data_IF_911070207981
#
_entry.id   IF_911070207981
#
_cell.length_a   1.000
_cell.length_b   1.000
_cell.length_c   1.000
_cell.angle_alpha   90.00
_cell.angle_beta   90.00
_cell.angle_gamma   90.00
#
_symmetry.space_group_name_H-M   'P 1'
#
loop_
_entity.id
_entity.type
_entity.pdbx_description
1 polymer ?
#
# COMPACT_ATOMS: atom_id res chain seq x y z
N UNK A 1 -5.25 24.62 -0.23
CA UNK A 1 -6.12 24.38 -0.84
C UNK A 1 -6.67 23.24 0.08
N UNK A 2 -7.96 23.45 0.23
CA UNK A 2 -8.71 22.03 1.19
C UNK A 2 -9.09 20.83 0.45
N UNK A 3 -8.76 19.95 0.55
CA UNK A 3 -8.71 18.55 -0.50
C UNK A 3 -10.22 17.87 -0.23
N UNK A 4 -11.12 17.88 -1.34
CA UNK A 4 -12.26 17.42 -0.66
C UNK A 4 -11.97 15.94 -1.43
N UNK A 5 -12.61 15.35 -0.29
CA UNK A 5 -12.30 13.62 0.01
C UNK A 5 -13.23 13.25 -0.69
N UNK A 6 -14.12 13.46 -1.14
CA UNK A 6 -14.72 12.78 -2.60
C UNK A 6 -14.33 12.85 -4.07
N UNK A 7 -13.51 13.67 -4.23
CA UNK A 7 -12.73 13.33 -5.43
C UNK A 7 -11.37 12.82 -5.27
N UNK A 8 -11.07 12.37 -4.07
CA UNK A 8 -10.22 11.58 -3.58
C UNK A 8 -10.45 9.99 -3.76
N UNK A 9 -11.51 9.65 -4.17
CA UNK A 9 -12.55 8.15 -3.57
C UNK A 9 -11.42 7.34 -4.90
N UNK A 10 -11.31 6.31 -4.97
CA UNK A 10 -11.05 4.93 -5.54
C UNK A 10 -11.82 3.89 -6.06
N UNK A 11 -11.60 3.77 -7.50
CA UNK A 11 -12.95 2.96 -7.55
C UNK A 11 -12.17 1.38 -7.93
N UNK A 12 -12.32 0.61 -8.06
CA UNK A 12 -12.27 -0.94 -8.12
C UNK A 12 -13.00 -1.90 -8.51
N UNK A 13 -12.52 -1.97 -9.47
CA UNK A 13 -13.44 -3.29 -10.25
C UNK A 13 -13.24 -4.38 -9.74
N UNK A 14 -12.30 -4.83 -8.99
CA UNK A 14 -12.17 -6.00 -8.35
C UNK A 14 -11.94 -5.98 -6.85
N UNK A 15 -12.35 -5.02 -6.29
CA UNK A 15 -12.43 -4.42 -4.90
C UNK A 15 -10.85 -4.41 -4.72
N UNK A 16 -10.41 -4.41 -3.05
CA UNK A 16 -9.31 -3.65 -2.62
C UNK A 16 -8.48 -4.70 -2.01
N UNK A 17 -6.89 -4.50 -1.64
CA UNK A 17 -6.08 -5.49 -1.10
C UNK A 17 -4.90 -4.24 -0.38
N UNK A 18 -4.48 -4.89 0.17
CA UNK A 18 -3.65 -4.18 1.34
C UNK A 18 -2.15 -4.33 0.40
N UNK A 19 -1.11 -4.09 0.21
CA UNK A 19 -0.17 -4.06 -0.35
C UNK A 19 1.11 -4.90 0.21
N UNK A 20 0.80 -5.95 1.06
CA UNK A 20 1.20 -6.80 1.56
C UNK A 20 0.39 -7.26 2.42
N UNK A 21 0.63 -8.76 3.01
CA UNK A 21 -0.13 -9.67 4.47
C UNK A 21 0.60 -9.54 5.59
N UNK A 22 -0.05 -9.23 6.38
CA UNK A 22 0.53 -8.62 8.02
C UNK A 22 0.08 -9.95 8.73
N UNK A 23 0.56 -11.07 9.13
CA UNK A 23 0.06 -11.81 10.30
C UNK A 23 -0.78 -11.52 11.39
N UNK A 24 -1.49 -12.40 12.04
CA UNK A 24 -2.27 -11.51 13.12
C UNK A 24 -1.58 -11.09 14.71
N UNK A 25 -0.62 -12.05 14.54
CA UNK A 25 0.06 -11.04 15.83
C UNK A 25 1.84 -10.41 15.09
N UNK A 26 1.47 -9.63 14.10
CA UNK A 26 2.24 -8.54 13.52
C UNK A 26 1.80 -7.27 13.24
N UNK A 27 2.64 -6.31 13.87
CA UNK A 27 2.21 -5.07 13.73
C UNK A 27 2.67 -4.34 12.62
N UNK A 28 2.07 -3.43 12.21
CA UNK A 28 2.62 -2.62 10.61
C UNK A 28 3.77 -1.77 11.35
N UNK A 29 5.31 -1.69 11.21
CA UNK A 29 5.87 -1.39 11.42
C UNK A 29 6.58 -0.06 10.79
N UNK A 30 6.46 1.70 10.41
CA UNK A 30 7.24 2.25 10.13
C UNK A 30 8.31 2.32 10.36
N UNK A 31 9.59 2.34 9.85
CA UNK A 31 11.05 2.68 9.53
C UNK A 31 11.40 4.43 9.40
N UNK A 32 10.53 4.74 8.70
CA UNK A 32 11.17 5.78 7.79
C UNK A 32 9.43 6.63 7.63
N UNK A 33 8.94 7.94 8.12
CA UNK A 33 7.83 8.54 8.04
C UNK A 33 7.94 9.47 6.68
N UNK A 34 6.46 9.46 6.51
CA UNK A 34 6.38 10.67 5.18
C UNK A 34 7.08 11.92 5.98
N UNK A 35 7.21 12.85 4.79
CA UNK A 35 7.32 14.16 4.83
C UNK A 35 9.14 14.78 5.87
N UNK A 36 9.35 15.88 6.10
CA UNK A 36 10.39 16.14 6.80
C UNK A 36 11.25 15.15 7.96
N UNK A 37 12.08 14.96 7.36
CA UNK A 37 12.92 13.82 8.20
C UNK A 37 14.24 13.94 8.27
N UNK A 38 15.11 13.42 9.49
CA UNK A 38 16.79 13.90 10.02
C UNK A 38 17.54 12.56 9.80
N UNK A 39 18.24 12.73 9.07
CA UNK A 39 19.27 11.61 9.04
C UNK A 39 19.35 11.22 10.74
N UNK A 40 19.57 9.79 10.72
CA UNK A 40 19.38 9.22 11.86
C UNK A 40 21.56 9.76 12.10
N UNK A 41 22.41 9.69 11.60
CA UNK A 41 23.66 9.56 11.92
C UNK A 41 24.45 10.90 11.58
N UNK A 42 24.13 12.17 10.73
CA UNK A 42 24.15 13.55 9.91
C UNK A 42 23.56 14.75 10.52
N UNK A 43 22.18 14.28 10.92
CA UNK A 43 21.38 15.43 11.34
C UNK A 43 20.98 16.20 10.03
N UNK A 44 21.53 15.83 8.99
CA UNK A 44 20.79 16.88 8.14
C UNK A 44 18.97 16.33 7.87
N UNK A 45 18.53 17.13 7.58
CA UNK A 45 16.91 17.07 7.56
C UNK A 45 16.92 17.13 5.94
N UNK A 46 15.76 16.29 5.38
CA UNK A 46 15.31 15.39 4.18
C UNK A 46 14.23 15.58 3.96
N UNK A 47 13.48 15.83 2.78
CA UNK A 47 12.02 15.03 2.62
C UNK A 47 11.97 13.84 2.05
N UNK A 48 11.13 13.15 2.73
CA UNK A 48 10.59 12.06 2.54
C UNK A 48 9.19 11.85 1.99
N UNK A 49 9.40 11.10 0.71
CA UNK A 49 8.43 11.53 -0.43
C UNK A 49 6.93 10.04 0.14
N UNK A 50 7.94 9.53 0.49
CA UNK A 50 6.97 7.97 0.94
C UNK A 50 6.81 7.88 2.33
N UNK A 51 6.73 6.31 2.27
CA UNK A 51 6.94 6.06 3.80
C UNK A 51 7.73 4.40 3.64
N UNK A 52 8.60 4.52 4.74
CA UNK A 52 9.82 3.01 4.94
C UNK A 52 8.83 1.60 5.73
N UNK A 53 8.23 0.67 4.99
CA UNK A 53 7.31 -0.15 6.20
C UNK A 53 8.52 -1.71 6.04
N UNK A 54 8.50 -1.73 7.34
CA UNK A 54 9.33 -3.08 7.55
C UNK A 54 8.40 -4.55 7.00
N UNK A 55 9.30 -4.82 6.10
CA UNK A 55 8.32 -6.04 5.29
C UNK A 55 9.09 -7.43 4.86
N UNK A 56 10.35 -7.30 5.30
CA UNK A 56 11.33 -8.89 5.58
C UNK A 56 10.64 -9.81 4.45
N UNK A 57 10.94 -8.95 3.24
CA UNK A 57 10.43 -10.25 2.32
C UNK A 57 9.65 -10.53 1.90
N UNK A 58 8.29 -9.95 2.23
CA UNK A 58 6.76 -10.31 2.05
C UNK A 58 6.46 -9.88 0.39
N UNK A 59 5.60 -11.06 -0.07
CA UNK A 59 4.56 -10.80 -1.69
C UNK A 59 4.17 -9.24 -1.24
N UNK A 60 4.50 -8.60 -2.46
CA UNK A 60 3.90 -7.83 -2.62
C UNK A 60 2.28 -7.73 -3.62
N UNK A 61 1.26 -7.35 -3.36
CA UNK A 61 -0.40 -7.02 -3.77
C UNK A 61 -0.80 -5.63 -4.54
N UNK A 62 -0.94 -5.93 -5.86
CA UNK A 62 -1.76 -5.05 -6.48
C UNK A 62 -2.69 -4.12 -5.56
N UNK A 63 -2.68 -3.10 -5.24
CA UNK A 63 -3.79 -2.89 -4.17
C UNK A 63 -5.31 -2.63 -4.91
N UNK A 64 -5.31 -2.23 -5.88
CA UNK A 64 -7.00 -2.16 -6.88
C UNK A 64 -6.61 -2.62 -8.17
N UNK A 65 -7.80 -2.18 -8.59
CA UNK A 65 -7.97 -2.31 -10.25
C UNK A 65 -6.62 -1.74 -11.05
N UNK A 66 -5.74 -1.97 -11.75
CA UNK A 66 -5.14 -0.87 -12.27
C UNK A 66 -4.40 -1.23 -13.35
N UNK A 67 -3.35 -0.55 -13.63
CA UNK A 67 -2.08 -0.80 -14.89
C UNK A 67 -0.95 -0.16 -14.28
N UNK A 68 0.26 -1.27 -14.59
CA UNK A 68 1.53 -1.05 -14.04
C UNK A 68 2.06 0.10 -15.14
N UNK A 69 2.59 0.91 -14.82
CA UNK A 69 3.29 2.42 -15.75
C UNK A 69 4.22 2.60 -15.51
N UNK A 70 5.48 2.10 -14.58
CA UNK A 70 6.92 2.13 -14.41
C UNK A 70 7.62 0.59 -13.71
N UNK A 71 8.26 0.48 -13.88
CA UNK A 71 9.01 -0.62 -13.38
C UNK A 71 10.79 -0.24 -14.01
N UNK A 72 11.50 0.22 -12.71
CA UNK A 72 12.85 0.52 -12.86
C UNK A 72 13.72 0.40 -11.78
N UNK A 73 15.31 0.40 -11.91
CA UNK A 73 16.51 0.51 -10.85
C UNK A 73 16.47 2.13 -10.49
N UNK A 74 16.84 2.56 -9.33
CA UNK A 74 17.56 4.14 -9.26
C UNK A 74 18.00 3.99 -7.79
N UNK A 75 18.65 4.73 -7.56
CA UNK A 75 19.77 4.76 -6.39
C UNK A 75 18.75 4.67 -5.17
N UNK A 76 18.50 5.37 -5.31
CA UNK A 76 17.40 5.73 -3.50
C UNK A 76 16.22 4.83 -3.70
N UNK A 77 15.19 4.13 -4.54
CA UNK A 77 14.32 3.69 -4.22
C UNK A 77 15.26 1.92 -4.91
N UNK A 78 16.06 1.68 -5.09
CA UNK A 78 16.52 0.59 -5.60
C UNK A 78 15.66 -0.01 -6.94
N UNK A 79 15.30 -1.35 -7.24
CA UNK A 79 14.07 -1.63 -8.10
C UNK A 79 12.57 -1.30 -7.46
N UNK A 80 12.25 -0.99 -8.30
CA UNK A 80 10.76 -0.43 -8.25
C UNK A 80 9.75 -0.76 -9.25
N UNK A 81 8.30 -1.01 -8.77
CA UNK A 81 6.99 -0.85 -9.57
C UNK A 81 6.26 0.68 -9.45
N UNK A 82 6.27 0.86 -10.14
CA UNK A 82 4.89 2.33 -10.63
C UNK A 82 3.62 1.21 -11.05
N UNK A 83 2.05 1.41 -10.15
CA UNK A 83 1.00 1.19 -10.82
C UNK A 83 0.43 2.53 -10.49
N UNK A 84 -0.71 2.46 -11.32
CA UNK A 84 -2.11 3.38 -11.69
C UNK A 84 -3.04 2.95 -11.11
N UNK A 85 -3.67 3.09 -10.50
CA UNK A 85 -5.31 2.66 -10.01
C UNK A 85 -6.20 4.21 -9.56
N UNK A 86 -6.64 4.66 -10.80
CA UNK A 86 -7.41 5.79 -11.44
C UNK A 86 -6.45 6.98 -11.18
N UNK A 87 -6.17 7.94 -10.57
CA UNK A 87 -5.92 9.36 -10.80
C UNK A 87 -5.11 9.11 -9.59
N UNK A 88 -4.92 7.34 -8.14
CA UNK A 88 -3.63 7.43 -7.48
C UNK A 88 -2.20 6.72 -8.28
N UNK A 89 -1.38 7.30 -8.18
CA UNK A 89 0.19 6.42 -8.77
C UNK A 89 0.97 5.97 -7.49
N UNK A 90 0.95 4.49 -7.68
CA UNK A 90 1.80 4.03 -6.75
C UNK A 90 2.65 3.35 -7.23
N UNK A 91 4.00 3.93 -6.25
CA UNK A 91 5.31 3.18 -6.25
C UNK A 91 5.76 2.52 -5.16
N UNK A 92 6.02 1.17 -5.57
CA UNK A 92 6.75 -0.07 -4.67
C UNK A 92 8.55 0.38 -4.82
N UNK A 93 8.99 0.67 -3.95
CA UNK A 93 10.20 0.39 -4.04
C UNK A 93 11.11 -0.21 -2.99
N UNK A 94 12.67 -0.54 -3.19
CA UNK A 94 12.89 -1.63 -2.34
C UNK A 94 12.61 -3.04 -2.40
N UNK A 95 12.07 -3.24 -3.81
CA UNK A 95 11.85 -4.44 -4.13
C UNK A 95 12.83 -5.68 -4.91
N UNK A 96 12.42 -6.84 -4.15
CA UNK A 96 13.70 -7.88 -4.88
C UNK A 96 13.28 -8.90 -6.13
N UNK A 97 11.83 -8.38 -6.45
CA UNK A 97 11.59 -8.91 -7.42
C UNK A 97 9.92 -8.53 -8.33
N UNK A 98 9.94 -8.10 -9.40
CA UNK A 98 9.23 -7.86 -10.31
C UNK A 98 7.97 -8.38 -11.03
N UNK A 99 7.28 -8.76 -10.77
CA UNK A 99 6.23 -10.18 -12.18
C UNK A 99 5.60 -9.52 -13.07
N UNK A 100 5.14 -8.08 -12.76
CA UNK A 100 4.88 -7.74 -13.99
C UNK A 100 5.21 -5.99 -14.71
N UNK A 101 5.17 -6.67 -15.91
CA UNK A 101 5.98 -5.62 -16.83
C UNK A 101 5.22 -4.20 -17.09
N UNK A 102 5.84 -3.10 -17.63
CA UNK A 102 5.31 -1.86 -17.91
C UNK A 102 3.81 -2.50 -18.89
N UNK A 103 2.77 -1.61 -18.86
CA UNK A 103 1.41 -1.84 -19.50
C UNK A 103 0.70 -2.94 -18.73
N UNK A 104 0.45 -3.93 -18.02
CA UNK A 104 0.27 -4.92 -17.28
C UNK A 104 -1.14 -4.70 -16.72
N UNK A 105 -2.18 -4.78 -17.16
CA UNK A 105 -3.67 -4.64 -16.24
C UNK A 105 -3.40 -6.10 -14.92
N UNK A 106 -4.16 -4.93 -13.98
CA UNK A 106 -3.35 -5.79 -12.62
C UNK A 106 -4.87 -5.65 -11.98
N UNK A 107 -5.08 -6.89 -10.56
CA UNK A 107 -6.32 -6.77 -9.92
C UNK A 107 -5.83 -6.57 -8.35
N UNK A 108 -6.91 -6.22 -7.75
CA UNK A 108 -7.01 -6.07 -6.25
C UNK A 108 -6.15 -7.47 -5.99
N UNK A 109 -4.61 -7.82 -5.17
CA UNK A 109 -4.75 -9.32 -4.64
C UNK A 109 -4.38 -9.50 -5.39
N UNK A 110 -3.81 -9.39 -6.67
CA UNK A 110 -2.84 -10.03 -7.87
C UNK A 110 -1.57 -9.69 -7.11
N UNK A 111 -0.22 -11.15 -6.98
CA UNK A 111 1.05 -10.55 -6.64
C UNK A 111 1.86 -10.29 -7.68
N UNK A 112 2.47 -8.69 -7.74
CA UNK A 112 2.92 -7.85 -8.65
C UNK A 112 4.61 -8.20 -8.54
N UNK A 113 5.11 -8.62 -7.06
CA UNK A 113 6.72 -8.90 -6.91
C UNK A 113 6.88 -9.07 -5.20
N UNK A 114 8.41 -8.82 -4.92
CA UNK A 114 8.32 -9.31 -3.54
C UNK A 114 9.07 -8.14 -2.87
N UNK A 115 9.19 -8.04 -1.98
CA UNK A 115 9.56 -6.67 -0.97
C UNK A 115 11.36 -6.76 -0.51
N UNK A 116 11.97 -6.27 -0.64
CA UNK A 116 13.14 -6.92 0.55
C UNK A 116 12.74 -6.57 2.11
N UNK A 117 13.41 -6.07 2.57
CA UNK A 117 13.67 -5.91 4.23
C UNK A 117 12.90 -5.29 4.34
N UNK A 118 12.72 -4.02 3.46
CA UNK A 118 11.69 -2.30 4.01
C UNK A 118 10.51 -2.76 2.69
N UNK A 119 9.59 -2.17 2.18
CA UNK A 119 8.60 -1.57 0.87
C UNK A 119 8.92 0.03 1.36
N UNK A 120 9.50 0.60 0.47
CA UNK A 120 9.18 2.36 -0.03
C UNK A 120 8.00 2.64 -0.33
N UNK A 121 6.99 2.75 0.27
CA UNK A 121 5.69 3.41 -0.38
C UNK A 121 5.62 4.42 -0.63
N UNK A 122 5.50 5.31 -1.87
CA UNK A 122 5.10 6.71 -2.32
C UNK A 122 3.97 6.65 -2.72
N UNK A 123 2.37 7.36 -2.64
CA UNK A 123 1.75 7.39 -3.70
C UNK A 123 1.54 9.29 -3.72
N UNK A 124 0.95 9.03 -5.12
CA UNK A 124 0.63 10.63 -5.29
C UNK A 124 -0.60 10.58 -5.67
N UNK A 125 -1.82 11.79 -5.97
CA UNK A 125 -3.21 11.73 -6.32
C UNK A 125 -2.48 12.69 -7.18
N UNK A 126 -3.38 12.18 -8.27
CA UNK A 126 -3.94 13.32 -9.80
C UNK A 126 -2.04 14.33 -9.83
N UNK A 127 -0.83 13.59 -9.96
CA UNK A 127 0.18 14.15 -9.89
C UNK A 127 1.11 14.45 -8.48
N UNK A 128 -0.13 15.07 -7.17
CA UNK A 128 0.43 15.41 -6.40
C UNK A 128 0.44 14.09 -5.36
N UNK A 129 1.98 14.60 -4.39
CA UNK A 129 2.17 13.41 -3.60
C UNK A 129 1.23 13.26 -2.17
N UNK A 130 1.03 12.54 -1.95
CA UNK A 130 0.47 12.75 -0.21
C UNK A 130 0.98 11.65 0.50
N UNK A 131 0.63 11.90 1.77
CA UNK A 131 0.93 10.83 3.06
C UNK A 131 0.32 9.41 2.59
N UNK A 132 1.18 8.60 2.58
CA UNK A 132 0.87 7.47 2.18
C UNK A 132 0.17 6.37 3.34
N UNK A 133 0.00 6.94 4.29
CA UNK A 133 -0.60 6.43 5.62
C UNK A 133 -1.84 6.51 5.66
N UNK A 134 -2.59 7.88 5.27
CA UNK A 134 -3.84 8.43 4.60
C UNK A 134 -4.62 7.28 3.73
N UNK A 135 -3.90 7.40 2.30
CA UNK A 135 -4.09 6.37 1.29
C UNK A 135 -4.40 5.12 2.03
N UNK A 136 -3.35 3.81 2.82
CA UNK A 136 -3.55 2.89 3.30
C UNK A 136 -4.49 2.72 3.94
N UNK A 137 -5.36 4.09 5.01
CA UNK A 137 -6.20 3.87 5.60
C UNK A 137 -7.33 3.87 5.20
N UNK A 138 -7.54 4.46 3.92
CA UNK A 138 -8.43 4.67 2.96
C UNK A 138 -8.70 3.43 2.05
N UNK A 139 -7.57 2.65 1.89
CA UNK A 139 -7.89 1.31 1.23
C UNK A 139 -8.51 0.07 2.35
N UNK A 140 -8.16 0.51 3.92
CA UNK A 140 -8.76 0.01 4.51
C UNK A 140 -10.13 -0.08 5.00
N UNK A 141 -10.71 0.74 4.85
CA UNK A 141 -12.02 1.53 4.88
C UNK A 141 -12.56 0.86 3.81
N UNK A 142 -12.41 0.85 2.68
CA UNK A 142 -12.63 0.52 1.53
C UNK A 142 -13.09 -1.15 1.63
N UNK A 143 -12.01 -2.12 1.97
CA UNK A 143 -11.81 -3.11 2.09
C UNK A 143 -12.85 -3.53 3.48
N UNK A 144 -13.38 -2.76 4.40
CA UNK A 144 -14.44 -3.08 5.66
C UNK A 144 -15.63 -2.73 4.86
N UNK A 145 -15.71 -1.49 4.40
CA UNK A 145 -17.17 -1.38 3.76
C UNK A 145 -17.37 -2.69 2.76
N UNK A 146 -16.62 -2.83 1.81
CA UNK A 146 -17.10 -4.18 1.10
C UNK A 146 -17.55 -5.28 2.01
N UNK A 147 -16.57 -5.85 2.63
CA UNK A 147 -16.58 -6.92 3.71
C UNK A 147 -18.27 -6.42 4.74
N UNK A 148 -18.82 -5.16 4.77
CA UNK A 148 -19.75 -5.24 5.34
C UNK A 148 -21.00 -5.39 4.69
N UNK A 149 -20.99 -5.13 3.33
CA UNK A 149 -21.92 -5.31 2.27
C UNK A 149 -21.44 -6.80 1.97
N UNK A 150 -21.68 -7.81 2.38
CA UNK A 150 -21.30 -8.93 1.61
C UNK A 150 -20.03 -9.52 0.64
N UNK A 151 -19.68 -8.28 0.01
CA UNK A 151 -18.78 -8.43 -0.94
C UNK A 151 -17.33 -8.91 -0.76
N UNK A 152 -17.07 -10.38 -0.73
CA UNK A 152 -15.62 -10.89 -0.37
C UNK A 152 -14.83 -10.42 -0.99
N UNK A 153 -14.03 -9.42 -0.46
CA UNK A 153 -12.55 -9.34 -1.26
C UNK A 153 -11.35 -9.71 -0.84
N UNK A 154 -11.11 -10.98 -0.06
CA UNK A 154 -10.55 -11.60 0.27
C UNK A 154 -10.14 -12.60 -1.20
N UNK A 155 -8.54 -12.43 -1.65
CA UNK A 155 -8.00 -12.97 -2.91
C UNK A 155 -8.67 -14.87 -2.74
N UNK A 156 -8.87 -15.18 -3.85
CA UNK A 156 -9.78 -16.59 -3.80
C UNK A 156 -8.38 -17.48 -2.83
N UNK A 157 -8.56 -18.61 -2.41
CA UNK A 157 -7.65 -19.85 -1.97
C UNK A 157 -6.51 -20.27 -3.12
N UNK A 158 -6.85 -19.92 -4.23
CA UNK A 158 -6.04 -20.20 -5.52
C UNK A 158 -5.17 -18.95 -5.96
N UNK A 159 -5.36 -17.32 -5.27
CA UNK A 159 -4.91 -16.28 -5.69
C UNK A 159 -3.41 -16.12 -4.36
N UNK A 160 -3.48 -16.84 -3.36
CA UNK A 160 -2.94 -16.86 -2.06
C UNK A 160 -1.94 -18.32 -2.01
N UNK A 161 -2.42 -18.97 -3.04
CA UNK A 161 -1.64 -20.14 -2.62
C UNK A 161 -2.64 -21.08 -1.76
N UNK A 162 -2.06 -22.16 -1.60
CA UNK A 162 -2.68 -23.41 -0.75
C UNK A 162 -2.74 -23.11 0.83
N UNK A 163 -2.53 -21.87 1.31
CA UNK A 163 -3.00 -21.26 2.59
C UNK A 163 -4.65 -20.91 2.64
N UNK A 164 -5.03 -21.83 3.31
CA UNK A 164 -6.43 -21.56 4.16
C UNK A 164 -6.52 -20.16 4.64
N UNK A 165 -7.37 -19.13 3.92
CA UNK A 165 -7.75 -17.97 4.53
C UNK A 165 -8.77 -18.43 5.87
N UNK A 166 -7.71 -17.55 7.08
CA UNK A 166 -8.55 -17.41 8.32
C UNK A 166 -9.15 -16.55 8.47
N UNK A 167 -10.55 -16.73 8.20
CA UNK A 167 -11.54 -16.02 8.34
C UNK A 167 -11.60 -14.81 9.42
N UNK A 168 -10.42 -14.11 9.61
CA UNK A 168 -10.12 -13.32 11.09
C UNK A 168 -9.26 -12.31 10.21
N UNK A 169 -10.08 -11.78 9.56
CA UNK A 169 -9.88 -9.65 9.32
C UNK A 169 -10.13 -9.61 10.79
N UNK A 170 -8.89 -10.00 12.00
CA UNK A 170 -9.44 -9.59 13.62
C UNK A 170 -8.91 -8.49 14.23
N UNK A 171 -9.61 -8.21 14.96
CA UNK A 171 -9.97 -6.98 15.79
C UNK A 171 -8.23 -6.59 15.90
N UNK A 172 -7.00 -6.98 16.16
CA UNK A 172 -6.05 -6.41 15.53
C UNK A 172 -5.58 -5.55 14.53
N UNK A 173 -6.46 -5.75 13.37
CA UNK A 173 -6.26 -5.44 12.23
C UNK A 173 -7.15 -4.03 11.95
N UNK A 174 -8.37 -3.78 13.09
CA UNK A 174 -9.05 -2.78 13.34
C UNK A 174 -8.60 -1.77 14.20
N UNK A 175 -7.48 -2.47 14.97
CA UNK A 175 -6.51 -1.51 15.88
C UNK A 175 -5.64 -1.13 15.59
N UNK A 176 -4.95 -1.60 14.17
CA UNK A 176 -4.05 -0.97 13.37
C UNK A 176 -4.78 0.28 12.30
N UNK A 177 -6.19 0.05 11.72
CA UNK A 177 -7.07 0.71 11.42
C UNK A 177 -6.66 2.03 12.42
N UNK A 178 -7.50 1.31 13.34
CA UNK A 178 -7.82 2.43 14.89
C UNK A 178 -6.47 3.68 15.06
N UNK A 179 -5.43 2.88 15.19
CA UNK A 179 -4.45 3.93 15.47
C UNK A 179 -3.81 4.55 13.84
N UNK A 180 -3.98 3.74 12.67
CA UNK A 180 -3.45 4.71 11.64
C UNK A 180 -4.88 6.19 11.34
N UNK A 181 -6.21 5.70 11.75
CA UNK A 181 -7.22 6.48 12.03
C UNK A 181 -6.91 7.54 13.20
N UNK A 182 -6.50 7.90 14.07
CA UNK A 182 -6.37 8.24 15.58
C UNK A 182 -4.60 9.58 15.15
N UNK A 183 -4.04 9.28 13.63
CA UNK A 183 -3.10 9.99 13.42
C UNK A 183 -3.95 10.78 12.26
N UNK A 184 -5.54 10.65 12.19
CA UNK A 184 -5.59 11.62 10.84
C UNK A 184 -6.30 12.71 11.67
N UNK A 185 -6.10 14.08 11.32
CA UNK A 185 -6.73 15.41 11.71
C UNK A 185 -8.31 15.01 11.56
N UNK A 186 -8.64 15.51 12.78
CA UNK A 186 -9.94 15.68 12.58
C UNK A 186 -10.47 16.96 11.89
N UNK A 187 -10.81 16.55 11.03
CA UNK A 187 -11.41 17.82 10.13
C UNK A 187 -13.08 18.06 10.27
#
# INVERSE_FOLDING_TARGET
MKKNYKDMLLESGSGFMMPFPLRDDEELQTTLGFGLQQHPTGGQKFEHHGVDLLTSGKPLYSIATGTVIGAGHDSIHEDYIIAKYGKYEVKYGHITEAYCPYGTSIRAGQEIGKSGQFLHLEVRFDGVTIDPMEFLAMIWANIQQLAAMGINNAPTTEQLGSRKPKTHYDKEQDEILMMMMRWLPAY
#
